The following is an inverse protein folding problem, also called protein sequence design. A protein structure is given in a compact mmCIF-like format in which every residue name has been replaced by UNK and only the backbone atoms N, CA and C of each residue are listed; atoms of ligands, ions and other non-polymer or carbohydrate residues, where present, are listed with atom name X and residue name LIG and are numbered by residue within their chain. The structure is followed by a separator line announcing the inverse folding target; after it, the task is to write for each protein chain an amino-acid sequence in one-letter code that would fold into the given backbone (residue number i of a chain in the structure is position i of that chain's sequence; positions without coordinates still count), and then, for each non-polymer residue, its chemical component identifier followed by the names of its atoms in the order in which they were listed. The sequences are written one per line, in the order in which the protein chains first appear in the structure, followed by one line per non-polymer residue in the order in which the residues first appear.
data_IF_944197381387
#
_entry.id   IF_944197381387
#
_cell.length_a   1.000
_cell.length_b   1.000
_cell.length_c   1.000
_cell.angle_alpha   90.00
_cell.angle_beta   90.00
_cell.angle_gamma   90.00
#
_symmetry.space_group_name_H-M   'P 1'
#
loop_
_entity.id
_entity.type
_entity.pdbx_description
1 polymer ?
#
# COMPACT_ATOMS: atom_id res chain seq x y z
N UNK A 1 17.39 45.02 19.66
CA UNK A 1 15.56 45.09 20.03
C UNK A 1 15.21 43.96 21.02
N UNK A 2 15.07 44.44 21.96
CA UNK A 2 14.58 43.19 23.15
C UNK A 2 13.14 42.88 22.83
N UNK A 3 12.81 41.21 22.64
CA UNK A 3 11.59 40.96 22.84
C UNK A 3 10.81 41.45 23.85
N UNK A 4 9.68 41.43 23.73
CA UNK A 4 8.33 41.51 25.08
C UNK A 4 8.35 39.95 25.76
N UNK A 5 8.69 40.09 27.13
CA UNK A 5 8.58 38.83 27.95
C UNK A 5 7.41 37.48 27.26
N UNK A 6 6.33 38.31 26.44
CA UNK A 6 5.35 37.16 26.36
C UNK A 6 6.13 37.12 24.90
N UNK A 7 6.59 37.50 23.96
CA UNK A 7 7.46 36.93 22.34
C UNK A 7 8.41 36.06 22.80
N UNK A 8 9.03 36.27 23.49
CA UNK A 8 10.64 35.49 24.37
C UNK A 8 9.94 33.99 24.91
N UNK A 9 8.71 33.95 25.07
CA UNK A 9 8.30 32.68 25.97
C UNK A 9 7.64 31.69 24.61
N UNK A 10 7.47 32.55 23.90
CA UNK A 10 7.01 31.80 22.35
C UNK A 10 8.24 31.22 21.55
N UNK A 11 9.32 32.31 21.48
CA UNK A 11 10.30 32.06 20.40
C UNK A 11 11.20 30.61 21.51
N UNK A 12 10.99 30.56 22.84
CA UNK A 12 11.63 29.36 23.19
C UNK A 12 10.75 28.18 23.21
N UNK A 13 9.61 28.24 23.19
CA UNK A 13 9.10 27.29 23.19
C UNK A 13 8.89 26.62 21.44
N UNK A 14 8.79 27.68 20.42
CA UNK A 14 8.97 27.48 18.88
C UNK A 14 10.42 26.74 18.72
N UNK A 15 11.43 26.99 19.35
CA UNK A 15 13.11 26.89 19.66
C UNK A 15 12.96 25.03 20.13
N UNK A 16 12.56 25.06 21.34
CA UNK A 16 12.32 23.64 21.69
C UNK A 16 11.78 23.11 20.80
N UNK A 17 10.65 22.86 20.67
CA UNK A 17 9.71 22.21 19.42
C UNK A 17 10.43 22.00 18.43
N UNK A 18 11.04 22.75 17.67
CA UNK A 18 12.29 22.68 16.39
C UNK A 18 13.48 21.72 16.68
N UNK A 19 13.78 22.04 18.01
CA UNK A 19 14.97 21.31 18.82
C UNK A 19 14.73 19.36 19.17
N UNK A 20 13.49 19.74 19.85
CA UNK A 20 12.68 18.10 19.30
C UNK A 20 13.01 17.38 17.97
N UNK A 21 12.47 17.96 16.97
CA UNK A 21 12.39 18.04 15.49
C UNK A 21 13.66 17.62 14.89
N UNK A 22 14.66 18.05 15.36
CA UNK A 22 15.97 17.92 14.88
C UNK A 22 17.19 17.01 15.08
N UNK A 23 16.87 16.97 16.80
CA UNK A 23 17.81 15.81 17.80
C UNK A 23 17.39 14.79 17.42
N UNK A 24 16.21 14.32 17.07
CA UNK A 24 16.44 12.49 16.72
C UNK A 24 16.90 12.32 15.53
N UNK A 25 17.64 12.98 14.53
CA UNK A 25 18.33 12.64 13.20
C UNK A 25 19.22 13.23 13.18
N UNK A 26 20.46 13.04 13.34
CA UNK A 26 21.74 13.37 13.19
C UNK A 26 22.96 12.27 13.18
N UNK A 27 23.81 12.51 12.09
CA UNK A 27 24.68 11.16 12.06
C UNK A 27 25.88 10.70 12.88
N UNK A 28 25.86 11.10 14.21
CA UNK A 28 26.56 10.94 14.84
C UNK A 28 26.30 9.01 16.09
N UNK A 29 25.15 8.71 15.80
CA UNK A 29 24.63 7.70 16.04
C UNK A 29 25.38 6.40 16.08
N UNK A 30 26.43 6.04 14.41
CA UNK A 30 26.67 4.95 14.62
C UNK A 30 28.13 4.77 15.30
N UNK A 31 28.91 5.90 15.40
CA UNK A 31 30.06 6.05 16.40
C UNK A 31 29.75 6.09 17.70
N UNK A 32 28.90 6.31 18.32
CA UNK A 32 28.31 6.41 19.74
C UNK A 32 28.34 4.78 19.85
N UNK A 33 27.36 4.20 19.77
CA UNK A 33 27.23 2.24 19.38
C UNK A 33 28.57 1.84 19.42
N UNK A 34 29.17 2.06 18.62
CA UNK A 34 31.00 1.41 19.01
C UNK A 34 31.52 1.66 20.12
N UNK A 35 31.46 2.66 20.88
CA UNK A 35 31.92 2.59 21.69
C UNK A 35 31.14 2.10 23.15
N UNK A 36 30.04 1.48 22.94
CA UNK A 36 28.99 1.08 24.00
C UNK A 36 29.52 -0.33 23.51
N UNK A 37 29.95 -0.98 22.68
CA UNK A 37 30.29 -2.58 22.57
C UNK A 37 31.75 -3.18 23.66
N UNK A 38 32.00 -1.74 24.73
CA UNK A 38 33.16 -2.02 25.08
C UNK A 38 32.87 -2.25 26.69
N UNK A 39 31.55 -1.69 27.25
CA UNK A 39 31.41 -1.24 28.61
C UNK A 39 30.33 -1.64 29.08
N UNK A 40 30.01 -2.93 29.35
CA UNK A 40 29.25 -3.50 29.94
C UNK A 40 27.89 -2.57 30.85
N UNK A 41 27.80 -1.99 30.01
CA UNK A 41 25.97 -1.26 30.45
C UNK A 41 24.71 -1.51 29.51
N UNK A 42 24.48 -2.72 28.60
CA UNK A 42 23.14 -2.93 27.91
C UNK A 42 23.47 -4.43 27.68
N UNK A 43 22.61 -5.58 28.07
CA UNK A 43 22.53 -6.92 27.35
C UNK A 43 22.53 -7.08 26.08
N UNK A 44 22.66 -8.34 25.46
CA UNK A 44 23.22 -8.36 24.22
C UNK A 44 21.56 -8.60 23.55
N UNK A 45 20.17 -8.61 24.17
CA UNK A 45 19.32 -8.76 23.84
C UNK A 45 19.08 -6.96 23.72
N UNK A 46 18.99 -6.63 24.65
CA UNK A 46 18.74 -5.17 24.04
C UNK A 46 19.27 -4.53 23.25
N UNK A 47 20.40 -4.34 22.97
CA UNK A 47 21.23 -4.26 21.55
C UNK A 47 20.57 -5.10 20.64
N UNK A 48 20.26 -6.10 20.71
CA UNK A 48 19.72 -7.32 19.89
C UNK A 48 17.98 -6.29 19.07
N UNK A 49 17.36 -5.89 20.31
CA UNK A 49 16.38 -5.26 20.00
C UNK A 49 16.88 -3.81 19.24
N UNK A 50 17.69 -3.50 19.37
CA UNK A 50 18.29 -2.08 19.07
C UNK A 50 18.81 -2.16 17.47
N UNK A 51 19.11 -3.63 16.77
CA UNK A 51 19.29 -3.73 15.65
C UNK A 51 17.89 -3.38 14.71
N UNK A 52 16.64 -3.09 15.44
CA UNK A 52 15.35 -2.75 14.72
C UNK A 52 15.55 -1.59 15.21
N UNK A 53 15.18 -0.62 13.86
CA UNK A 53 15.56 1.08 13.42
C UNK A 53 13.80 1.54 13.84
N UNK A 54 12.71 1.00 14.78
CA UNK A 54 12.22 1.58 14.85
C UNK A 54 11.80 1.16 16.50
N UNK A 55 10.88 2.21 17.44
CA UNK A 55 10.52 2.22 18.60
C UNK A 55 9.45 1.10 18.66
N UNK A 56 9.70 0.25 19.85
CA UNK A 56 8.69 -0.31 20.28
C UNK A 56 7.25 -0.22 21.17
N UNK A 57 6.24 0.19 20.98
CA UNK A 57 5.52 0.19 21.72
C UNK A 57 3.72 0.22 21.10
N UNK A 58 3.45 -0.66 21.63
CA UNK A 58 1.93 -1.25 21.62
C UNK A 58 0.72 -0.24 22.04
N UNK A 59 1.14 0.39 23.02
CA UNK A 59 0.23 1.39 23.46
C UNK A 59 -0.02 2.76 23.23
N UNK A 60 0.86 3.18 21.97
CA UNK A 60 1.26 4.60 21.74
C UNK A 60 0.16 5.43 21.10
N UNK A 61 -1.42 4.64 21.10
CA UNK A 61 -2.19 5.08 21.03
C UNK A 61 -3.03 5.81 22.24
N UNK A 62 -2.98 4.88 23.07
CA UNK A 62 -2.95 5.67 24.71
C UNK A 62 -2.01 6.79 25.60
N UNK A 63 -1.15 7.15 24.06
CA UNK A 63 -0.09 8.02 25.03
C UNK A 63 -0.64 9.55 24.46
N UNK A 64 -0.60 9.07 23.26
CA UNK A 64 -0.86 10.40 22.06
C UNK A 64 -2.36 10.37 21.49
N UNK A 65 -3.05 11.57 20.92
CA UNK A 65 -3.79 10.94 19.98
C UNK A 65 -3.22 11.30 18.97
N UNK A 66 -3.80 11.03 17.48
CA UNK A 66 -3.17 10.61 16.53
C UNK A 66 -1.95 11.36 15.75
N UNK A 67 -2.98 12.53 15.86
CA UNK A 67 -1.83 14.15 15.10
C UNK A 67 -0.47 14.40 15.67
N UNK A 68 -0.68 14.24 17.11
CA UNK A 68 -0.23 14.79 17.96
C UNK A 68 1.49 13.60 18.47
N UNK A 69 0.98 12.52 17.72
CA UNK A 69 2.32 11.69 17.73
C UNK A 69 3.61 12.26 17.83
N UNK A 70 4.89 12.39 17.84
CA UNK A 70 5.68 12.92 17.85
C UNK A 70 6.41 12.19 16.64
N UNK A 71 7.26 13.07 16.30
CA UNK A 71 8.02 12.44 14.70
C UNK A 71 8.84 11.07 15.18
N UNK A 72 9.24 10.04 14.04
CA UNK A 72 9.80 9.26 14.60
C UNK A 72 9.50 7.85 13.88
N UNK A 73 9.72 6.81 14.06
CA UNK A 73 9.19 5.08 13.52
C UNK A 73 9.22 4.39 14.74
N UNK A 74 7.80 4.29 14.75
CA UNK A 74 7.07 3.18 15.54
C UNK A 74 6.30 1.75 15.06
N UNK A 75 6.80 0.90 15.98
CA UNK A 75 6.33 -0.77 16.05
C UNK A 75 5.32 -0.24 17.09
N UNK A 76 4.11 -0.84 16.01
CA UNK A 76 3.07 -0.61 17.37
C UNK A 76 1.62 -1.59 16.88
N UNK A 77 0.68 -1.52 17.95
CA UNK A 77 -0.64 -2.18 17.75
C UNK A 77 -1.14 -1.17 16.96
N UNK A 78 -2.46 -1.16 15.92
CA UNK A 78 -3.17 -0.53 15.65
C UNK A 78 -4.68 -0.95 16.83
N UNK A 79 -4.72 -0.40 17.50
CA UNK A 79 -5.65 -0.92 18.95
C UNK A 79 -6.93 0.14 18.68
N UNK A 80 -7.01 1.66 18.35
CA UNK A 80 -8.07 2.54 18.07
C UNK A 80 -8.57 3.09 19.59
N UNK A 81 -8.09 2.42 20.42
CA UNK A 81 -8.79 2.33 21.39
C UNK A 81 -8.52 3.68 22.57
N UNK A 82 -7.29 4.07 22.48
CA UNK A 82 -6.73 5.28 22.59
C UNK A 82 -6.20 6.61 22.80
N UNK A 83 -7.09 6.98 21.42
CA UNK A 83 -7.16 8.25 21.11
C UNK A 83 -6.84 8.37 19.55
N UNK A 84 -7.21 7.16 18.47
CA UNK A 84 -6.73 7.48 17.60
C UNK A 84 -8.28 6.82 16.77
N UNK A 85 -9.42 6.33 17.32
CA UNK A 85 -10.71 6.03 16.84
C UNK A 85 -11.36 7.06 16.15
N UNK A 86 -10.62 8.55 16.63
CA UNK A 86 -11.31 9.55 15.54
C UNK A 86 -10.62 9.83 14.19
N UNK A 87 -10.05 8.97 13.84
CA UNK A 87 -9.21 8.62 12.63
C UNK A 87 -9.81 7.17 11.56
N UNK A 88 -10.51 7.25 10.40
CA UNK A 88 -10.62 6.31 9.59
C UNK A 88 -9.11 5.33 9.92
N UNK A 89 -9.40 3.61 10.00
CA UNK A 89 -8.48 2.74 9.72
C UNK A 89 -7.81 2.27 8.01
N UNK A 90 -7.24 2.52 7.69
CA UNK A 90 -6.55 1.90 6.56
C UNK A 90 -7.47 1.20 6.20
N UNK A 91 -7.69 0.47 4.86
CA UNK A 91 -8.79 -0.35 4.54
C UNK A 91 -8.08 -1.82 4.92
N UNK A 92 -6.92 -1.78 4.69
CA UNK A 92 -6.08 -3.55 4.82
C UNK A 92 -5.58 -3.92 6.42
N UNK A 93 -5.60 -2.60 7.53
CA UNK A 93 -5.67 -2.62 8.66
C UNK A 93 -6.70 -2.64 9.64
N UNK A 94 -6.39 -3.65 10.28
CA UNK A 94 -7.76 -3.93 11.28
C UNK A 94 -6.91 -3.74 13.04
N UNK A 95 -8.38 -3.45 14.19
CA UNK A 95 -7.83 -3.28 15.50
C UNK A 95 -7.02 -4.37 15.93
N UNK A 96 -6.16 -4.38 16.55
CA UNK A 96 -5.14 -5.70 17.03
C UNK A 96 -3.97 -5.71 16.11
N UNK A 97 -3.95 -5.55 14.74
CA UNK A 97 -2.68 -5.21 13.89
C UNK A 97 -1.52 -4.93 14.08
N UNK A 98 -0.39 -5.31 14.10
CA UNK A 98 0.77 -4.98 14.39
C UNK A 98 1.11 -4.27 12.78
N UNK A 99 1.61 -2.95 13.36
CA UNK A 99 1.79 -1.70 11.82
C UNK A 99 3.28 -1.06 12.29
N UNK A 100 3.74 -0.94 11.29
CA UNK A 100 5.43 -0.13 11.71
C UNK A 100 4.74 1.46 11.36
N UNK A 101 4.75 2.38 12.05
CA UNK A 101 4.21 3.98 11.86
C UNK A 101 5.82 4.47 11.91
N UNK A 102 5.78 5.38 10.43
CA UNK A 102 6.46 6.16 10.12
C UNK A 102 6.02 7.91 10.45
N UNK A 103 6.54 8.68 11.20
CA UNK A 103 5.79 10.17 11.56
C UNK A 103 6.87 11.26 10.92
N UNK A 104 6.87 11.46 9.79
CA UNK A 104 8.19 12.51 9.15
C UNK A 104 7.01 13.76 8.95
N UNK A 105 7.99 15.06 8.86
CA UNK A 105 7.16 16.28 8.59
C UNK A 105 8.33 17.67 9.15
N UNK A 106 8.03 19.05 8.19
CA UNK A 106 9.33 20.02 8.83
C UNK A 106 8.60 20.53 10.24
N UNK A 107 7.40 20.51 10.62
CA UNK A 107 6.87 20.82 11.31
C UNK A 107 5.24 20.29 12.84
N UNK A 108 5.41 20.14 13.63
CA UNK A 108 4.42 19.49 14.08
C UNK A 108 2.88 19.61 13.78
N UNK A 109 2.90 20.40 12.89
CA UNK A 109 1.36 20.88 12.62
C UNK A 109 1.26 19.85 11.41
N UNK A 110 2.33 19.86 10.40
CA UNK A 110 2.88 19.34 8.65
C UNK A 110 3.56 17.92 8.98
N UNK A 111 2.48 16.88 8.96
CA UNK A 111 2.82 15.50 9.17
C UNK A 111 2.75 14.85 7.94
N UNK A 112 3.24 13.62 8.01
CA UNK A 112 3.49 12.52 6.54
C UNK A 112 3.16 11.24 7.59
N UNK A 113 2.25 10.77 8.02
CA UNK A 113 2.05 9.50 7.92
C UNK A 113 2.13 8.79 7.65
N UNK A 114 3.32 7.26 7.49
CA UNK A 114 3.16 5.91 6.77
C UNK A 114 3.16 5.20 8.03
N UNK A 115 2.08 4.11 7.27
CA UNK A 115 1.81 2.85 8.06
C UNK A 115 1.94 1.89 7.05
N UNK A 116 2.80 0.87 7.37
CA UNK A 116 3.27 -0.55 6.87
C UNK A 116 2.68 -1.55 7.55
N UNK A 117 1.53 -2.31 6.82
CA UNK A 117 0.84 -3.09 7.63
C UNK A 117 1.94 -4.16 7.95
N UNK A 118 2.51 -5.39 9.06
CA UNK A 118 3.49 -6.30 8.82
C UNK A 118 2.41 -7.56 8.71
N UNK A 119 1.43 -7.40 8.60
CA UNK A 119 0.59 -8.66 8.25
C UNK A 119 1.36 -8.93 6.89
N UNK A 120 0.46 -8.02 5.76
CA UNK A 120 0.43 -7.95 4.28
C UNK A 120 1.10 -6.73 3.84
N UNK A 121 2.03 -6.31 4.91
CA UNK A 121 3.34 -5.69 3.68
C UNK A 121 2.48 -3.95 3.19
N UNK A 122 0.77 -3.97 3.35
CA UNK A 122 0.55 -3.12 2.53
C UNK A 122 1.49 -1.76 3.31
N UNK A 123 1.43 -0.46 2.12
CA UNK A 123 1.82 0.38 2.58
C UNK A 123 0.31 1.94 2.43
N UNK A 124 0.52 2.81 3.08
CA UNK A 124 -0.93 3.25 3.71
C UNK A 124 -0.33 4.68 3.59
N UNK A 125 -0.29 5.73 3.54
CA UNK A 125 0.04 7.53 3.46
C UNK A 125 -0.76 8.33 3.70
N UNK A 126 -0.51 9.18 4.87
CA UNK A 126 -2.01 9.82 4.68
C UNK A 126 -0.73 11.86 5.05
N UNK A 127 -0.82 12.51 4.50
CA UNK A 127 -0.74 13.73 4.36
C UNK A 127 -1.34 14.99 5.02
N UNK A 128 -1.14 15.45 6.29
CA UNK A 128 -1.58 16.21 7.13
C UNK A 128 -1.01 17.91 7.73
N UNK A 129 -1.86 18.78 7.65
CA UNK A 129 -1.95 20.04 7.82
C UNK A 129 -2.21 20.86 9.47
N UNK A 130 -2.98 19.70 9.98
CA UNK A 130 -4.33 20.28 10.56
C UNK A 130 -4.20 21.15 11.89
N UNK A 131 -3.21 20.90 12.44
CA UNK A 131 -2.82 21.54 14.10
C UNK A 131 -2.15 23.26 13.48
N UNK A 132 -3.42 23.75 12.74
CA UNK A 132 -2.46 25.29 12.38
C UNK A 132 -1.86 25.66 11.59
N UNK A 133 -1.93 24.79 10.27
CA UNK A 133 -1.59 25.05 8.69
C UNK A 133 -2.38 25.58 8.36
N UNK A 134 -2.31 27.00 7.94
CA UNK A 134 -3.15 27.63 6.80
C UNK A 134 -3.48 27.03 5.49
N UNK A 135 -3.48 25.68 5.37
CA UNK A 135 -4.20 25.22 4.25
C UNK A 135 -4.76 23.78 4.20
N UNK A 136 -5.89 23.90 4.31
CA UNK A 136 -7.11 22.61 4.28
C UNK A 136 -6.90 21.43 2.56
N UNK A 137 -5.92 21.95 2.17
CA UNK A 137 -5.72 21.60 0.88
C UNK A 137 -5.17 20.01 1.02
N UNK A 138 -4.50 19.12 2.00
CA UNK A 138 -4.01 17.69 2.28
C UNK A 138 -5.36 17.03 2.90
N UNK A 139 -5.31 16.16 2.13
CA UNK A 139 -6.90 15.07 2.84
C UNK A 139 -6.27 14.35 3.87
N UNK A 140 -7.11 14.59 4.92
CA UNK A 140 -6.98 13.36 5.51
C UNK A 140 -7.39 12.12 5.74
N UNK A 141 -7.67 11.34 4.51
CA UNK A 141 -8.34 10.22 4.18
C UNK A 141 -6.72 9.80 3.52
N UNK A 142 -6.68 8.29 4.42
CA UNK A 142 -5.24 7.61 3.69
C UNK A 142 -5.42 7.09 2.28
N UNK A 143 -3.81 7.08 1.90
CA UNK A 143 -3.61 6.89 0.20
C UNK A 143 -3.08 5.79 0.53
N UNK A 144 -3.02 4.79 -0.67
CA UNK A 144 -2.28 3.55 -0.60
C UNK A 144 -1.50 3.95 -1.75
N UNK A 145 -0.23 3.43 -1.15
CA UNK A 145 0.93 2.92 -2.46
C UNK A 145 0.83 1.48 -2.95
N UNK A 146 -0.22 1.54 -4.19
CA UNK A 146 -0.06 -0.03 -4.03
C UNK A 146 1.41 -0.72 -4.80
N UNK A 147 1.16 -2.23 -4.47
CA UNK A 147 2.80 -3.00 -4.46
C UNK A 147 1.89 -4.32 -5.66
N UNK A 148 2.87 -3.92 -6.91
CA UNK A 148 2.49 -4.59 -7.99
C UNK A 148 3.62 -5.32 -7.90
N UNK A 149 3.56 -6.96 -8.31
CA UNK A 149 4.40 -7.45 -9.11
C UNK A 149 4.51 -8.41 -10.15
N UNK A 150 5.72 -8.24 -11.03
CA UNK A 150 4.95 -9.46 -12.29
C UNK A 150 4.97 -10.59 -11.90
N UNK A 151 4.02 -11.55 -12.21
CA UNK A 151 3.88 -13.18 -11.60
C UNK A 151 3.98 -13.61 -13.03
N UNK A 152 3.65 -13.24 -14.12
CA UNK A 152 3.79 -14.00 -15.34
C UNK A 152 4.06 -12.87 -16.40
N UNK A 153 5.03 -13.39 -17.28
CA UNK A 153 4.79 -12.29 -19.12
C UNK A 153 5.21 -13.64 -20.07
N UNK A 154 4.53 -13.32 -20.97
CA UNK A 154 4.47 -14.13 -22.21
C UNK A 154 3.89 -14.26 -23.32
N UNK A 155 3.06 -15.28 -24.39
CA UNK A 155 2.21 -14.99 -24.26
C UNK A 155 1.28 -16.59 -24.66
N UNK A 156 0.08 -16.83 -24.07
CA UNK A 156 -0.69 -17.78 -23.59
C UNK A 156 -2.01 -17.64 -23.86
N UNK A 157 -1.92 -18.58 -25.16
CA UNK A 157 -3.69 -18.68 -25.62
C UNK A 157 -4.13 -20.04 -24.91
N UNK A 158 -5.58 -20.47 -25.73
CA UNK A 158 -6.09 -21.05 -24.49
C UNK A 158 -5.75 -23.19 -24.67
N UNK A 159 -5.70 -23.47 -23.08
CA UNK A 159 -4.82 -24.57 -22.93
C UNK A 159 -3.83 -24.19 -22.46
N UNK A 160 -3.26 -23.02 -22.83
CA UNK A 160 -1.39 -23.05 -22.44
C UNK A 160 -1.45 -22.94 -20.69
N UNK A 161 -0.29 -23.10 -20.45
CA UNK A 161 -0.19 -23.06 -18.91
C UNK A 161 0.85 -22.10 -18.23
N UNK A 162 0.26 -20.97 -17.44
CA UNK A 162 0.57 -19.77 -17.14
C UNK A 162 1.16 -20.50 -15.61
N UNK A 163 2.77 -20.61 -15.62
CA UNK A 163 3.44 -20.99 -14.57
C UNK A 163 3.39 -19.49 -14.00
N UNK A 164 3.20 -19.01 -12.77
CA UNK A 164 3.39 -17.94 -12.16
C UNK A 164 4.55 -18.19 -11.06
N UNK A 165 5.86 -16.83 -10.86
CA UNK A 165 6.37 -16.60 -10.07
C UNK A 165 6.36 -17.01 -8.64
N UNK A 166 5.12 -16.58 -8.39
CA UNK A 166 4.24 -16.60 -6.74
C UNK A 166 2.89 -17.01 -6.99
N UNK A 167 2.03 -17.76 -5.90
CA UNK A 167 0.74 -17.88 -5.28
C UNK A 167 -0.58 -16.58 -5.52
N UNK A 168 -1.31 -16.99 -6.65
CA UNK A 168 -1.89 -15.67 -6.43
C UNK A 168 -2.67 -14.91 -5.39
N UNK A 169 -2.67 -16.32 -3.96
CA UNK A 169 -3.60 -15.50 -2.73
C UNK A 169 -2.62 -14.77 -1.97
N UNK A 170 -1.43 -14.02 -2.60
CA UNK A 170 -0.68 -13.75 -1.83
C UNK A 170 -1.24 -12.23 -2.48
N UNK A 171 -1.91 -12.21 -3.29
CA UNK A 171 -2.60 -10.50 -3.32
C UNK A 171 -4.25 -10.78 -3.63
N UNK A 172 -4.63 -8.98 -3.70
CA UNK A 172 -5.87 -9.13 -3.38
C UNK A 172 -6.31 -8.91 -5.01
N UNK A 173 -5.99 -8.64 -6.05
CA UNK A 173 -6.09 -8.26 -7.62
C UNK A 173 -5.13 -9.04 -8.23
N UNK A 174 -5.44 -9.21 -9.29
CA UNK A 174 -5.01 -9.75 -10.49
C UNK A 174 -5.00 -8.40 -11.52
N UNK A 175 -4.32 -8.11 -12.33
CA UNK A 175 -4.45 -7.10 -13.46
C UNK A 175 -3.89 -8.16 -14.67
N UNK A 176 -4.17 -8.30 -15.31
CA UNK A 176 -3.98 -8.98 -16.54
C UNK A 176 -4.61 -8.33 -17.79
N UNK A 177 -3.10 -8.58 -18.28
CA UNK A 177 -2.96 -7.85 -20.08
C UNK A 177 -3.29 -8.83 -21.20
N UNK A 178 -4.01 -8.40 -21.81
CA UNK A 178 -4.93 -9.17 -22.80
C UNK A 178 -4.38 -8.37 -24.19
N UNK A 179 -3.63 -9.21 -25.19
CA UNK A 179 -3.66 -9.16 -26.62
C UNK A 179 -5.01 -9.73 -27.95
N UNK A 180 -5.63 -8.86 -28.44
CA UNK A 180 -6.68 -9.41 -29.69
C UNK A 180 -6.47 -8.15 -30.47
N UNK A 181 -8.09 -8.16 -30.30
CA UNK A 181 -8.38 -7.11 -31.31
C UNK A 181 -7.83 -5.99 -30.72
N UNK A 182 -7.91 -5.59 -29.65
CA UNK A 182 -7.37 -4.04 -29.04
C UNK A 182 -6.82 -4.50 -27.44
N UNK A 183 -5.43 -4.54 -27.33
CA UNK A 183 -4.54 -4.45 -26.18
C UNK A 183 -5.51 -3.82 -24.88
N UNK A 184 -5.84 -4.71 -23.92
CA UNK A 184 -6.74 -4.13 -23.03
C UNK A 184 -5.88 -4.83 -21.42
N UNK A 185 -5.65 -4.16 -20.67
CA UNK A 185 -5.78 -4.25 -19.31
C UNK A 185 -6.82 -4.32 -18.37
N UNK A 186 -7.23 -5.22 -17.43
CA UNK A 186 -8.17 -5.12 -16.28
C UNK A 186 -7.65 -5.61 -15.50
N UNK A 187 -8.61 -4.98 -14.04
CA UNK A 187 -7.91 -5.78 -13.12
C UNK A 187 -9.50 -6.53 -11.94
N UNK A 188 -8.80 -7.52 -11.73
CA UNK A 188 -10.01 -8.76 -11.22
C UNK A 188 -9.35 -9.05 -10.23
N UNK A 189 -10.42 -9.75 -9.39
CA UNK A 189 -9.90 -10.27 -7.55
C UNK A 189 -9.18 -11.59 -7.92
N UNK A 190 -8.29 -11.53 -7.09
CA UNK A 190 -7.65 -12.84 -6.98
C UNK A 190 -8.26 -13.95 -6.36
N UNK A 191 -8.52 -14.81 -6.64
CA UNK A 191 -9.58 -16.10 -6.52
C UNK A 191 -9.11 -17.01 -7.58
N UNK A 192 -9.73 -18.40 -6.64
CA UNK A 192 -9.30 -19.65 -7.49
C UNK A 192 -9.21 -19.83 -8.78
N UNK A 193 -10.36 -19.48 -9.51
CA UNK A 193 -11.16 -19.66 -10.87
C UNK A 193 -11.37 -17.78 -11.45
N UNK A 194 -10.14 -17.16 -11.50
CA UNK A 194 -10.78 -15.70 -11.81
C UNK A 194 -11.29 -15.98 -13.33
N UNK A 195 -12.39 -14.93 -13.12
CA UNK A 195 -13.09 -14.74 -14.84
C UNK A 195 -12.84 -13.70 -14.84
N UNK A 196 -12.28 -12.95 -16.37
CA UNK A 196 -11.97 -11.28 -16.91
C UNK A 196 -12.90 -11.34 -17.73
N UNK A 197 -13.71 -10.29 -17.87
CA UNK A 197 -14.27 -9.82 -18.79
C UNK A 197 -14.25 -8.71 -19.04
N UNK A 198 -14.06 -8.52 -20.42
CA UNK A 198 -13.69 -7.61 -21.25
C UNK A 198 -15.02 -6.92 -21.80
N UNK A 199 -14.92 -5.38 -21.91
CA UNK A 199 -15.87 -4.71 -23.34
C UNK A 199 -15.11 -3.67 -23.58
N UNK A 200 -15.42 -3.61 -24.71
CA UNK A 200 -15.16 -2.63 -25.61
C UNK A 200 -15.98 -2.36 -26.53
N UNK A 201 -16.46 -1.11 -26.54
CA UNK A 201 -16.67 -0.30 -27.87
C UNK A 201 -15.91 0.00 -29.40
N UNK A 202 -16.11 -0.60 -30.00
CA UNK A 202 -15.53 -0.28 -31.48
C UNK A 202 -15.27 0.71 -31.87
N UNK A 203 -14.48 1.96 -32.33
CA UNK A 203 -14.68 3.01 -32.51
C UNK A 203 -15.55 3.43 -34.20
N UNK A 204 -15.08 2.03 -34.77
CA UNK A 204 -15.50 2.28 -36.43
C UNK A 204 -16.87 1.77 -36.99
N UNK A 205 -17.38 0.23 -36.19
CA UNK A 205 -18.41 -0.54 -36.22
C UNK A 205 -19.23 -0.25 -35.26
N UNK A 206 -20.53 0.46 -35.59
CA UNK A 206 -22.08 -0.21 -34.83
C UNK A 206 -22.34 -1.09 -33.61
N UNK A 207 -20.89 -1.79 -33.40
CA UNK A 207 -20.80 -2.81 -32.91
C UNK A 207 -19.95 -3.10 -31.69
N UNK A 208 -20.75 -3.28 -30.37
CA UNK A 208 -19.89 -3.24 -29.17
C UNK A 208 -19.51 -4.87 -28.85
N UNK A 209 -18.37 -5.27 -28.38
CA UNK A 209 -18.13 -6.37 -27.90
C UNK A 209 -17.59 -6.89 -26.51
N UNK A 210 -18.17 -8.03 -25.73
CA UNK A 210 -17.64 -8.55 -24.85
C UNK A 210 -17.00 -9.87 -25.01
N UNK A 211 -15.89 -9.92 -24.29
CA UNK A 211 -14.70 -10.96 -24.02
C UNK A 211 -14.86 -11.35 -22.75
N UNK A 212 -15.35 -12.84 -22.59
CA UNK A 212 -14.88 -13.46 -21.55
C UNK A 212 -14.50 -14.64 -21.47
N UNK A 213 -13.11 -14.26 -20.51
CA UNK A 213 -12.21 -15.45 -20.55
C UNK A 213 -11.85 -16.16 -19.28
N UNK A 214 -11.90 -17.55 -19.00
CA UNK A 214 -11.89 -18.29 -17.71
C UNK A 214 -10.47 -18.50 -17.57
N UNK A 215 -10.13 -18.32 -16.86
CA UNK A 215 -8.72 -18.99 -15.96
C UNK A 215 -8.94 -19.91 -14.87
N UNK A 216 -8.21 -20.89 -15.17
CA UNK A 216 -8.30 -22.32 -14.12
C UNK A 216 -7.19 -22.51 -13.18
N UNK A 217 -7.20 -22.80 -12.25
CA UNK A 217 -6.11 -23.21 -11.22
C UNK A 217 -5.51 -24.40 -11.24
N UNK A 218 -4.59 -24.59 -11.91
CA UNK A 218 -3.96 -26.18 -12.09
C UNK A 218 -3.08 -26.60 -11.28
N UNK A 219 -2.73 -25.47 -10.25
CA UNK A 219 -1.07 -26.28 -9.01
C UNK A 219 -1.53 -25.03 -7.94
N UNK A 220 -1.96 -25.62 -6.73
CA UNK A 220 -2.38 -24.08 -6.06
C UNK A 220 -1.90 -23.05 -6.08
N UNK A 221 -2.79 -22.27 -6.94
CA UNK A 221 -3.24 -21.12 -7.81
C UNK A 221 -1.36 -20.34 -7.79
N UNK A 222 -0.49 -21.49 -8.42
CA UNK A 222 0.85 -21.04 -9.24
C UNK A 222 0.71 -21.50 -10.69
N UNK A 223 -0.36 -22.44 -11.33
CA UNK A 223 -0.31 -22.23 -12.87
C UNK A 223 -1.83 -21.91 -12.87
N UNK A 224 -1.89 -21.07 -13.62
CA UNK A 224 -3.51 -20.41 -13.96
C UNK A 224 -3.22 -21.22 -16.04
N UNK A 225 -4.04 -21.52 -16.38
CA UNK A 225 -4.69 -22.16 -17.40
C UNK A 225 -6.48 -21.44 -17.69
N UNK A 226 -5.53 -20.95 -19.44
CA UNK A 226 -7.25 -19.67 -20.28
C UNK A 226 -7.55 -21.38 -20.47
N UNK A 227 -8.60 -21.51 -19.94
CA UNK A 227 -9.64 -22.61 -20.14
C UNK A 227 -10.79 -22.13 -21.75
N UNK A 228 -11.37 -21.07 -21.49
CA UNK A 228 -12.42 -20.69 -22.24
C UNK A 228 -11.88 -19.20 -22.44
N UNK A 229 -12.53 -18.71 -23.67
CA UNK A 229 -12.18 -17.63 -24.01
C UNK A 229 -13.39 -17.11 -25.25
N UNK A 230 -15.21 -16.63 -24.74
CA UNK A 230 -15.64 -16.23 -25.93
C UNK A 230 -16.12 -14.91 -25.89
N UNK A 231 -16.00 -14.59 -27.37
CA UNK A 231 -16.44 -13.31 -27.58
C UNK A 231 -17.59 -13.40 -28.09
N UNK A 232 -18.45 -12.08 -27.77
CA UNK A 232 -20.15 -11.02 -27.79
C UNK A 232 -20.35 -10.48 -28.52
N UNK A 233 -20.15 -10.32 -29.81
CA UNK A 233 -20.25 -9.54 -30.32
C UNK A 233 -21.72 -8.74 -30.62
N UNK A 234 -22.44 -7.57 -30.08
CA UNK A 234 -23.50 -7.16 -30.61
C UNK A 234 -23.68 -5.72 -32.02
N UNK A 235 -24.49 -6.70 -32.36
CA UNK A 235 -24.47 -6.27 -33.84
C UNK A 235 -26.10 -4.90 -33.88
N UNK A 236 -25.83 -4.45 -34.99
CA UNK A 236 -27.15 -3.19 -35.32
C UNK A 236 -28.68 -3.66 -35.17
N UNK A 237 -28.09 -4.85 -35.68
CA UNK A 237 -30.19 -6.09 -35.46
C UNK A 237 -29.89 -6.07 -34.71
N UNK A 238 -29.77 -5.65 -33.89
CA UNK A 238 -30.24 -6.31 -32.26
C UNK A 238 -29.84 -7.92 -31.35
N UNK A 239 -29.27 -8.90 -32.34
CA UNK A 239 -29.12 -10.32 -32.12
C UNK A 239 -27.48 -10.32 -32.07
N UNK A 240 -27.25 -10.90 -30.36
CA UNK A 240 -26.00 -10.82 -30.00
C UNK A 240 -25.54 -11.89 -31.40
N UNK A 241 -24.23 -12.42 -31.56
CA UNK A 241 -23.31 -13.41 -32.13
C UNK A 241 -22.19 -13.70 -31.40
N UNK A 242 -22.28 -15.39 -31.18
CA UNK A 242 -20.95 -15.88 -30.02
C UNK A 242 -20.28 -16.63 -30.99
N UNK A 243 -19.06 -16.09 -31.19
CA UNK A 243 -17.63 -16.87 -31.00
C UNK A 243 -16.76 -17.50 -30.27
N UNK A 244 -16.36 -18.67 -30.52
CA UNK A 244 -15.44 -19.39 -28.99
C UNK A 244 -14.03 -19.31 -29.54
N UNK A 245 -12.92 -19.08 -28.96
CA UNK A 245 -11.78 -19.37 -29.23
C UNK A 245 -10.68 -18.37 -30.35
N UNK A 246 -11.38 -16.97 -30.22
CA UNK A 246 -11.26 -16.14 -30.85
C UNK A 246 -9.74 -15.50 -30.88
N UNK A 247 -8.85 -16.07 -30.51
CA UNK A 247 -7.44 -16.00 -30.97
C UNK A 247 -6.56 -14.71 -29.83
N UNK A 248 -7.63 -14.20 -28.87
CA UNK A 248 -6.99 -13.71 -27.42
C UNK A 248 -5.66 -14.30 -26.98
N UNK A 249 -5.30 -13.59 -26.25
CA UNK A 249 -4.23 -14.33 -25.77
C UNK A 249 -3.84 -13.70 -24.42
N UNK A 250 -3.24 -13.86 -23.30
CA UNK A 250 -2.82 -13.45 -22.28
C UNK A 250 -1.40 -13.06 -22.35
N UNK A 251 -1.21 -11.81 -21.97
CA UNK A 251 0.18 -11.40 -22.42
C UNK A 251 1.19 -11.22 -20.81
N UNK A 252 0.42 -10.68 -19.91
CA UNK A 252 0.97 -10.81 -18.73
C UNK A 252 0.05 -10.90 -17.56
N UNK A 253 0.16 -10.93 -16.35
CA UNK A 253 -0.01 -11.00 -14.96
C UNK A 253 0.68 -10.65 -13.97
N UNK A 254 0.28 -9.83 -13.75
CA UNK A 254 0.49 -8.74 -12.37
C UNK A 254 -0.07 -9.47 -10.86
N UNK A 255 -0.05 -9.35 -9.89
CA UNK A 255 -0.60 -9.03 -8.57
C UNK A 255 -0.26 -7.69 -7.95
N UNK A 256 -1.52 -7.14 -7.60
CA UNK A 256 -1.58 -6.28 -7.04
C UNK A 256 -1.96 -6.38 -5.46
N UNK A 257 -1.50 -5.77 -4.29
CA UNK A 257 -1.60 -5.65 -2.79
C UNK A 257 -1.94 -4.60 -2.28
#
# INVERSE_FOLDING_TARGET
MELTDKQRDKAILFILEQLAIHLDGDEQNPHAIATEMGAGLASPEIVSLARGHLIKDNYIDLKYPFFDLPFGRYATVWNGSGGWDSIDTPDTVSKGDLIQLHVLGEHAARKVFLVISVTNGSIWYMNTSEVGGGGNYNSTVWKNIRQTTILWKGEAGINDDMRLVESTRRFRTLKVTVSGIIGQTVEIPAVDNPVLSLATVANTANEAYTVRINLTDMQNQRVLRMTKCRLVTFRPTGNPTFTDDTGFKITSIEGIY
#
